data_IF_664865368907
#
_entry.id   IF_664865368907
#
_cell.length_a   1.000
_cell.length_b   1.000
_cell.length_c   1.000
_cell.angle_alpha   90.00
_cell.angle_beta   90.00
_cell.angle_gamma   90.00
#
_symmetry.space_group_name_H-M   'P 1'
#
loop_
_entity.id
_entity.type
_entity.pdbx_description
1 polymer ?
#
# COMPACT_ATOMS: atom_id res chain seq x y z
N UNK A 1 1.50 -13.51 -4.50
CA UNK A 1 2.37 -12.50 -4.48
C UNK A 1 2.41 -12.29 -2.98
N UNK A 2 3.06 -11.88 -2.22
CA UNK A 2 2.92 -10.94 -0.67
C UNK A 2 3.73 -9.98 -0.44
N UNK A 3 3.65 -8.86 -0.30
CA UNK A 3 4.42 -7.65 0.37
C UNK A 3 3.79 -7.16 1.67
N UNK A 4 5.04 -6.70 1.96
CA UNK A 4 5.81 -6.15 3.24
C UNK A 4 5.12 -4.95 3.69
N UNK A 5 3.65 -4.29 3.92
CA UNK A 5 3.68 -2.90 4.42
C UNK A 5 3.63 -2.22 5.75
N UNK A 6 3.67 -1.16 5.75
CA UNK A 6 3.94 -0.24 7.13
C UNK A 6 2.56 0.56 6.98
N UNK A 7 1.80 -0.02 8.41
CA UNK A 7 0.46 0.16 7.98
C UNK A 7 0.72 1.07 9.78
N UNK A 8 -0.55 1.76 9.87
CA UNK A 8 -0.87 2.91 10.69
C UNK A 8 -1.95 2.17 11.62
N UNK A 9 -1.67 1.89 13.26
CA UNK A 9 -2.78 1.22 13.98
C UNK A 9 -3.58 1.94 14.91
N UNK A 10 -2.59 3.03 15.50
CA UNK A 10 -3.07 4.50 16.13
C UNK A 10 -2.73 5.76 15.85
N UNK A 11 -3.52 6.61 15.76
CA UNK A 11 -3.52 8.03 15.51
C UNK A 11 -3.06 8.82 16.81
N UNK A 12 -2.32 9.15 17.07
CA UNK A 12 -1.63 9.62 18.12
C UNK A 12 -1.40 11.49 17.77
N UNK A 13 -2.43 12.22 18.31
CA UNK A 13 -2.75 13.93 18.34
C UNK A 13 -2.15 14.59 18.91
N UNK A 14 -1.00 15.51 18.60
CA UNK A 14 -0.75 16.36 19.56
C UNK A 14 -0.90 17.73 19.21
N UNK A 15 -0.61 18.70 20.04
CA UNK A 15 -1.08 20.13 19.90
C UNK A 15 -1.34 20.54 18.44
N UNK A 16 -0.35 20.27 17.55
CA UNK A 16 -0.10 20.85 16.15
C UNK A 16 0.37 19.74 15.30
N UNK A 17 0.41 18.67 15.85
CA UNK A 17 0.44 17.20 14.51
C UNK A 17 0.18 16.45 14.71
N UNK A 18 0.30 15.16 13.67
CA UNK A 18 0.12 14.04 13.89
C UNK A 18 1.42 12.89 13.88
N UNK A 19 1.02 12.17 15.05
CA UNK A 19 1.86 10.87 14.58
C UNK A 19 0.97 9.94 14.58
N UNK A 20 1.70 8.87 13.83
CA UNK A 20 1.11 6.97 13.73
C UNK A 20 1.86 6.06 14.19
N UNK A 21 1.18 5.65 15.35
CA UNK A 21 2.12 4.21 15.83
C UNK A 21 1.57 3.16 14.56
N UNK A 22 2.66 2.76 14.16
CA UNK A 22 2.65 1.93 13.09
C UNK A 22 3.07 0.16 12.88
N UNK A 23 2.60 -0.49 12.40
CA UNK A 23 3.03 -2.12 12.35
C UNK A 23 3.45 -2.45 10.89
N UNK A 24 4.07 -3.16 11.09
CA UNK A 24 4.99 -4.29 9.69
C UNK A 24 3.64 -5.18 9.27
N UNK A 25 3.50 -5.45 7.88
CA UNK A 25 2.38 -7.19 7.79
C UNK A 25 2.61 -7.26 7.15
N UNK A 26 2.50 -8.64 6.48
CA UNK A 26 2.52 -9.45 5.48
C UNK A 26 1.01 -9.57 4.51
N UNK A 27 0.75 -9.07 3.66
CA UNK A 27 -0.64 -8.76 3.09
C UNK A 27 -0.24 -9.24 1.35
N UNK A 28 -1.25 -9.70 1.19
CA UNK A 28 -1.52 -10.53 -0.22
C UNK A 28 -2.69 -9.51 -0.61
N UNK A 29 -2.23 -8.34 -1.54
CA UNK A 29 -3.10 -7.28 -2.42
C UNK A 29 -3.43 -7.67 -3.26
N UNK A 30 -4.76 -7.41 -3.88
CA UNK A 30 -5.41 -7.78 -4.77
C UNK A 30 -5.18 -7.21 -6.23
N UNK A 31 -4.43 -5.52 -6.30
CA UNK A 31 -3.85 -5.10 -7.20
C UNK A 31 -2.51 -3.96 -6.58
N UNK A 32 -2.20 -3.64 -7.26
CA UNK A 32 -1.05 -2.93 -7.29
C UNK A 32 -1.00 -1.77 -8.48
N UNK A 33 -0.75 -0.59 -7.72
CA UNK A 33 -0.69 0.60 -9.09
C UNK A 33 0.65 1.37 -8.76
N UNK A 34 0.85 1.75 -10.13
CA UNK A 34 2.43 2.81 -10.04
C UNK A 34 1.53 3.67 -10.28
N UNK A 35 2.15 5.24 -9.19
CA UNK A 35 2.04 5.97 -8.93
C UNK A 35 3.05 7.14 -9.70
N UNK A 36 2.96 8.15 -10.41
CA UNK A 36 4.53 9.01 -10.73
C UNK A 36 4.90 9.58 -9.58
N UNK A 37 5.74 9.92 -9.58
CA UNK A 37 6.51 10.36 -8.23
C UNK A 37 6.79 12.20 -8.89
N UNK A 38 6.06 12.71 -9.72
CA UNK A 38 6.25 14.06 -10.38
C UNK A 38 5.49 14.48 -11.54
N UNK A 39 5.01 15.51 -11.44
CA UNK A 39 4.39 15.98 -12.88
C UNK A 39 4.65 16.49 -13.72
N UNK A 40 6.32 17.28 -13.73
CA UNK A 40 7.55 17.43 -15.09
C UNK A 40 8.67 16.66 -14.75
N UNK A 41 9.50 16.56 -15.94
CA UNK A 41 10.68 16.26 -15.83
C UNK A 41 11.18 14.94 -15.87
N UNK A 42 12.23 14.89 -15.10
CA UNK A 42 12.59 13.45 -14.81
C UNK A 42 11.98 12.53 -13.84
N UNK A 43 11.14 13.53 -12.77
CA UNK A 43 10.59 13.00 -12.00
C UNK A 43 8.78 11.97 -12.35
N UNK A 44 8.50 12.67 -13.88
CA UNK A 44 7.42 11.89 -14.31
C UNK A 44 7.65 10.87 -14.52
N UNK A 45 8.81 9.99 -15.05
CA UNK A 45 9.79 8.56 -15.21
C UNK A 45 9.62 7.70 -14.38
N UNK A 46 9.65 8.50 -13.02
CA UNK A 46 9.83 7.34 -11.44
C UNK A 46 8.54 7.35 -11.03
N UNK A 47 8.41 6.22 -10.77
CA UNK A 47 6.71 5.25 -10.14
C UNK A 47 7.57 4.95 -8.28
N UNK A 48 6.69 5.53 -7.71
CA UNK A 48 6.14 4.47 -6.38
C UNK A 48 4.60 3.64 -6.60
N UNK A 49 4.50 2.49 -5.90
CA UNK A 49 3.91 1.55 -5.90
C UNK A 49 2.72 1.41 -4.80
N UNK A 50 1.76 1.49 -4.93
CA UNK A 50 0.82 1.40 -3.58
C UNK A 50 0.41 0.20 -4.17
N UNK A 51 0.01 -0.71 -2.67
CA UNK A 51 -0.75 -2.09 -2.27
C UNK A 51 -1.82 -2.02 -2.05
N UNK A 52 -3.17 -1.89 -2.72
CA UNK A 52 -4.16 -1.95 -2.78
C UNK A 52 -4.98 -4.00 -1.95
N UNK A 53 -5.25 -3.54 -0.47
CA UNK A 53 -5.79 -4.71 -0.13
C UNK A 53 -7.06 -4.20 0.89
N UNK A 54 -7.75 -5.04 1.46
CA UNK A 54 -9.04 -5.28 2.08
C UNK A 54 -7.91 -4.98 3.46
N UNK A 55 -8.53 -3.97 3.85
CA UNK A 55 -8.35 -3.67 5.81
C UNK A 55 -8.33 -4.40 6.98
N UNK A 56 -7.91 -5.01 7.74
CA UNK A 56 -7.84 -6.00 8.55
C UNK A 56 -7.22 -5.43 10.04
N UNK A 57 -7.58 -6.42 11.44
CA UNK A 57 -7.60 -6.56 12.44
C UNK A 57 -7.39 -4.60 13.37
N UNK A 58 -6.64 -4.41 13.97
CA UNK A 58 -6.96 -2.94 14.59
C UNK A 58 -6.09 -1.57 13.38
N UNK A 59 -6.08 -1.83 12.35
CA UNK A 59 -5.74 -0.96 11.54
C UNK A 59 -6.71 0.14 11.31
N UNK A 60 -6.55 1.63 11.07
CA UNK A 60 -7.17 2.85 11.67
C UNK A 60 -6.82 3.82 10.30
N UNK A 61 -7.69 4.77 10.68
CA UNK A 61 -7.76 5.85 9.28
C UNK A 61 -7.40 6.95 10.07
N UNK A 62 -6.97 8.22 9.95
CA UNK A 62 -6.53 9.69 10.05
C UNK A 62 -7.91 10.05 11.69
N UNK A 63 -8.84 9.61 11.26
CA UNK A 63 -9.71 9.88 12.41
C UNK A 63 -10.32 9.09 13.28
N UNK A 64 -9.16 7.96 13.78
CA UNK A 64 -9.19 6.89 14.13
C UNK A 64 -10.40 5.94 14.30
N UNK A 65 -11.13 5.39 12.79
CA UNK A 65 -12.18 5.19 12.51
C UNK A 65 -11.28 3.37 11.85
N UNK A 66 -11.99 2.63 12.72
CA UNK A 66 -11.14 1.19 12.21
C UNK A 66 -11.41 1.10 10.20
N UNK A 67 -10.48 0.29 9.90
CA UNK A 67 -10.84 0.24 8.52
C UNK A 67 -10.37 -1.02 7.99
N UNK A 68 -11.32 -1.89 9.02
CA UNK A 68 -11.19 -3.55 8.53
C UNK A 68 -12.54 -3.52 7.83
N UNK A 69 -12.26 -4.31 6.59
CA UNK A 69 -13.61 -4.98 5.77
C UNK A 69 -13.29 -3.84 4.64
N UNK A 70 -12.70 -2.84 4.42
CA UNK A 70 -12.59 -1.65 3.90
C UNK A 70 -11.47 -1.56 2.93
N UNK A 71 -12.04 -1.37 1.35
CA UNK A 71 -10.41 -1.28 0.59
C UNK A 71 -9.87 0.11 0.84
N UNK A 72 -8.35 -0.44 1.35
CA UNK A 72 -7.47 1.01 1.99
C UNK A 72 -6.41 0.26 0.94
N UNK A 73 -5.47 1.49 0.44
CA UNK A 73 -3.42 1.10 -0.16
C UNK A 73 -2.65 1.41 1.33
N UNK A 74 -1.65 1.01 0.73
CA UNK A 74 -0.18 1.72 1.07
C UNK A 74 0.94 1.37 0.16
N UNK A 75 1.41 2.48 0.83
CA UNK A 75 3.16 2.34 -0.13
C UNK A 75 4.04 1.22 0.17
N UNK A 76 4.34 0.59 -1.19
CA UNK A 76 5.42 -0.90 -1.00
C UNK A 76 6.29 0.08 -0.68
N UNK A 77 7.39 0.32 0.26
CA UNK A 77 8.78 0.31 0.68
C UNK A 77 9.84 -0.44 0.55
N UNK A 78 10.55 0.04 -0.52
CA UNK A 78 11.40 -1.06 -1.26
C UNK A 78 12.28 -1.37 0.13
N UNK A 79 12.74 -1.06 1.15
CA UNK A 79 13.44 -1.30 2.58
C UNK A 79 12.90 -2.85 3.20
N UNK A 80 11.53 -2.77 3.03
CA UNK A 80 11.30 -3.74 3.40
C UNK A 80 10.45 -4.98 2.78
N UNK A 81 10.58 -5.12 0.91
CA UNK A 81 10.01 -5.59 0.17
C UNK A 81 11.79 -5.90 -1.11
N UNK A 82 12.59 -5.78 -0.85
CA UNK A 82 14.02 -6.24 -1.66
C UNK A 82 13.89 -7.10 -2.62
N UNK A 83 12.61 -8.08 -2.93
CA UNK A 83 12.40 -9.13 -3.47
C UNK A 83 11.30 -8.64 -4.35
N UNK A 84 10.30 -7.24 -3.73
CA UNK A 84 9.36 -6.84 -5.00
C UNK A 84 10.51 -6.80 -6.39
N UNK A 85 9.42 -7.08 -7.24
CA UNK A 85 10.18 -7.10 -8.37
C UNK A 85 8.86 -6.68 -9.46
N UNK A 86 8.78 -5.27 -9.74
CA UNK A 86 7.41 -4.92 -10.73
C UNK A 86 7.79 -4.63 -12.45
N UNK A 87 8.88 -5.69 -12.23
CA UNK A 87 8.82 -5.74 -14.14
C UNK A 87 8.41 -7.01 -14.27
N UNK A 88 8.28 -8.35 -13.14
CA UNK A 88 7.82 -9.23 -13.28
C UNK A 88 6.13 -9.70 -13.06
N UNK A 89 5.74 -8.14 -13.21
CA UNK A 89 3.97 -8.55 -12.61
C UNK A 89 3.53 -8.03 -14.39
N UNK A 90 2.24 -8.42 -14.67
CA UNK A 90 1.18 -8.52 -15.76
C UNK A 90 0.91 -6.59 -15.48
N UNK A 91 1.12 -5.77 -16.15
CA UNK A 91 0.28 -4.24 -16.54
C UNK A 91 -0.86 -4.16 -16.97
N UNK A 92 -1.91 -3.68 -16.54
CA UNK A 92 -2.82 -3.09 -17.73
C UNK A 92 -2.63 -1.74 -17.50
N UNK A 93 -2.32 -0.59 -18.45
CA UNK A 93 -2.19 0.90 -17.75
C UNK A 93 -1.03 0.64 -17.27
N UNK A 94 -1.71 1.16 -15.57
CA UNK A 94 -1.24 1.56 -14.31
C UNK A 94 -1.06 0.70 -13.44
N UNK A 95 -2.38 -0.42 -13.75
CA UNK A 95 -2.38 -1.73 -12.58
C UNK A 95 -1.70 -2.90 -12.58
N UNK A 96 -1.52 -3.71 -11.56
CA UNK A 96 -1.38 -5.10 -12.13
C UNK A 96 -2.25 -5.38 -11.16
N UNK A 97 -3.24 -6.56 -11.70
CA UNK A 97 -4.20 -7.20 -10.96
C UNK A 97 -3.30 -8.65 -10.31
N UNK A 98 -3.39 -8.47 -9.33
CA UNK A 98 -2.43 -9.57 -8.68
C UNK A 98 -3.21 -11.11 -7.99
N UNK A 99 -4.75 -10.73 -8.43
CA UNK A 99 -6.12 -11.97 -8.58
C UNK A 99 -6.00 -12.38 -7.05
N UNK A 100 -6.93 -12.24 -6.27
CA UNK A 100 -7.66 -13.21 -5.83
C UNK A 100 -7.53 -14.57 -6.41
N UNK A 101 -7.34 -15.81 -5.86
CA UNK A 101 -6.85 -16.74 -6.41
C UNK A 101 -8.61 -17.69 -6.14
N UNK A 102 -9.51 -17.23 -6.85
CA UNK A 102 -10.69 -17.65 -7.40
C UNK A 102 -10.24 -18.88 -7.94
N UNK A 103 -10.67 -20.28 -6.86
CA UNK A 103 -10.76 -21.56 -7.22
C UNK A 103 -12.13 -21.75 -8.27
N UNK A 104 -11.74 -22.21 -9.32
CA UNK A 104 -12.68 -22.65 -10.13
C UNK A 104 -11.84 -23.93 -11.00
#
# INVERSE_FOLDING_TARGET
MIVNLHIANKVIQKEFSYSFECGLYEIKPFKIVRRPTGTSGQAKSRYYYMAYFTGFGDMLDIHKKSINGVESHEPIIRRFNKSFNPKKLTWIGNVAMISQGGAA
#
